data_IF_572410270114
#
_entry.id   IF_572410270114
#
_cell.length_a   1.000
_cell.length_b   1.000
_cell.length_c   1.000
_cell.angle_alpha   90.00
_cell.angle_beta   90.00
_cell.angle_gamma   90.00
#
_symmetry.space_group_name_H-M   'P 1'
#
loop_
_entity.id
_entity.type
_entity.pdbx_description
1 polymer ?
#
# COMPACT_ATOMS: atom_id res chain seq x y z
N UNK A 1 -6.63 49.16 -5.62
CA UNK A 1 -7.39 47.17 -5.29
C UNK A 1 -7.06 46.64 -5.71
N UNK A 2 -6.16 45.54 -5.94
CA UNK A 2 -4.79 45.72 -5.54
C UNK A 2 -4.01 44.48 -6.71
N UNK A 3 -3.20 44.43 -7.06
CA UNK A 3 -2.74 43.43 -7.92
C UNK A 3 -1.90 42.72 -7.01
N UNK A 4 -1.65 43.05 -5.57
CA UNK A 4 -0.75 42.44 -4.51
C UNK A 4 -1.36 41.51 -4.31
N UNK A 5 -3.39 42.30 -3.66
CA UNK A 5 -4.28 41.24 -2.86
C UNK A 5 -4.08 40.23 -3.51
N UNK A 6 -4.78 40.52 -5.10
CA UNK A 6 -5.28 38.95 -5.81
C UNK A 6 -3.99 37.84 -5.92
N UNK A 7 -2.73 38.48 -5.50
CA UNK A 7 -1.10 37.55 -5.29
C UNK A 7 -1.56 36.47 -4.13
N UNK A 8 -2.38 37.35 -3.16
CA UNK A 8 -1.97 36.88 -1.73
C UNK A 8 -3.19 35.79 -1.57
N UNK A 9 -4.07 36.43 -2.58
CA UNK A 9 -5.61 35.55 -2.49
C UNK A 9 -5.33 34.38 -2.99
N UNK A 10 -4.26 34.00 -4.39
CA UNK A 10 -3.91 32.81 -5.14
C UNK A 10 -2.82 32.23 -4.30
N UNK A 11 -2.22 32.83 -3.55
CA UNK A 11 -0.96 31.77 -2.71
C UNK A 11 -1.75 31.54 -1.53
N UNK A 12 -2.81 31.97 -1.39
CA UNK A 12 -3.60 31.12 0.18
C UNK A 12 -4.25 30.15 0.20
N UNK A 13 -4.87 30.32 -1.20
CA UNK A 13 -5.93 29.12 -2.03
C UNK A 13 -4.59 28.02 -2.34
N UNK A 14 -3.71 28.32 -3.41
CA UNK A 14 -2.71 27.21 -3.18
C UNK A 14 -2.49 26.78 -2.30
N UNK A 15 -1.83 27.67 -0.99
CA UNK A 15 -1.67 26.54 0.37
C UNK A 15 -3.10 25.84 0.66
N UNK A 16 -4.14 26.23 0.97
CA UNK A 16 -5.23 25.48 1.03
C UNK A 16 -5.49 23.82 0.19
N UNK A 17 -5.65 24.27 -1.26
CA UNK A 17 -5.37 22.98 -1.81
C UNK A 17 -4.51 21.98 -1.39
N UNK A 18 -2.73 22.41 -0.84
CA UNK A 18 -1.95 21.69 -0.91
C UNK A 18 -1.90 20.87 0.38
N UNK A 19 -2.52 21.81 1.48
CA UNK A 19 -2.97 21.13 2.66
C UNK A 19 -3.76 20.29 2.46
N UNK A 20 -4.94 20.44 1.14
CA UNK A 20 -6.22 18.86 1.29
C UNK A 20 -5.73 18.03 0.89
N UNK A 21 -5.19 18.37 -0.51
CA UNK A 21 -4.71 17.34 -0.85
C UNK A 21 -3.82 16.37 -0.48
N UNK A 22 -2.85 17.05 0.38
CA UNK A 22 -1.74 16.05 1.64
C UNK A 22 -2.84 15.31 2.55
N UNK A 23 -4.01 15.96 3.41
CA UNK A 23 -4.76 15.51 4.06
C UNK A 23 -4.97 14.01 3.59
N UNK A 24 -5.86 14.29 2.43
CA UNK A 24 -6.82 13.32 0.99
C UNK A 24 -5.77 11.80 0.81
N UNK A 25 -4.47 12.45 0.58
CA UNK A 25 -3.22 11.63 0.31
C UNK A 25 -2.96 10.39 1.26
N UNK A 26 -2.93 11.60 2.71
CA UNK A 26 -2.80 10.40 4.40
C UNK A 26 -4.05 9.67 4.32
N UNK A 27 -5.25 9.97 4.34
CA UNK A 27 -6.42 9.39 4.76
C UNK A 27 -6.58 8.16 3.63
N UNK A 28 -6.23 8.32 2.03
CA UNK A 28 -6.02 7.12 1.52
C UNK A 28 -5.12 5.89 1.61
N UNK A 29 -3.50 6.58 1.90
CA UNK A 29 -3.03 5.41 2.31
C UNK A 29 -3.14 5.08 4.25
N UNK A 30 -3.83 5.48 4.62
CA UNK A 30 -4.23 4.76 6.26
C UNK A 30 -5.51 3.90 5.59
N UNK A 31 -6.31 4.00 4.56
CA UNK A 31 -7.29 3.33 4.24
C UNK A 31 -6.98 1.90 3.25
N UNK A 32 -5.64 1.93 2.72
CA UNK A 32 -5.08 1.20 1.89
C UNK A 32 -4.22 0.37 2.87
N UNK A 33 -3.59 0.88 3.97
CA UNK A 33 -3.31 0.32 4.76
C UNK A 33 -3.62 -0.84 5.83
N UNK A 34 -5.04 -0.21 6.40
CA UNK A 34 -6.34 -0.90 6.70
C UNK A 34 -6.45 -2.33 5.91
N UNK A 35 -6.98 -2.22 4.70
CA UNK A 35 -7.44 -3.05 4.07
C UNK A 35 -6.12 -4.22 3.35
N UNK A 36 -5.10 -3.61 3.46
CA UNK A 36 -3.72 -4.96 3.20
C UNK A 36 -3.60 -5.64 4.93
N UNK A 37 -3.75 -4.74 5.82
CA UNK A 37 -3.77 -5.84 7.11
C UNK A 37 -4.96 -6.66 7.16
N UNK A 38 -6.13 -6.40 6.98
CA UNK A 38 -7.32 -7.12 6.59
C UNK A 38 -6.54 -8.01 5.70
N UNK A 39 -6.62 -8.23 4.51
CA UNK A 39 -6.01 -9.37 3.70
C UNK A 39 -4.91 -10.07 4.18
N UNK A 40 -4.27 -10.16 4.41
CA UNK A 40 -3.03 -10.31 5.46
C UNK A 40 -3.30 -11.16 6.36
N UNK A 41 -4.77 -10.70 7.21
CA UNK A 41 -5.54 -11.43 7.68
C UNK A 41 -6.00 -13.05 7.12
N UNK A 42 -6.89 -12.89 6.26
CA UNK A 42 -7.47 -13.36 5.26
C UNK A 42 -6.79 -14.76 4.87
N UNK A 43 -5.10 -14.10 4.47
CA UNK A 43 -4.46 -14.85 4.30
C UNK A 43 -3.67 -15.80 4.76
N UNK A 44 -3.46 -15.91 6.42
CA UNK A 44 -3.25 -16.29 7.34
C UNK A 44 -4.43 -17.66 7.50
N UNK A 45 -5.52 -17.20 7.91
CA UNK A 45 -6.53 -17.83 7.91
C UNK A 45 -6.68 -18.98 6.50
N UNK A 46 -6.54 -18.63 5.52
CA UNK A 46 -6.65 -19.60 4.47
C UNK A 46 -4.93 -20.28 4.54
N UNK A 47 -3.90 -20.12 4.99
CA UNK A 47 -2.48 -20.35 4.84
C UNK A 47 -2.83 -22.40 6.05
N UNK A 48 -3.63 -21.71 7.85
CA UNK A 48 -4.10 -22.98 8.01
C UNK A 48 -4.74 -23.58 7.75
N UNK A 49 -5.94 -23.24 7.02
CA UNK A 49 -6.61 -24.16 6.29
C UNK A 49 -5.85 -24.97 5.44
N UNK A 50 -5.27 -24.57 4.56
CA UNK A 50 -4.55 -25.72 3.34
C UNK A 50 -3.27 -26.18 4.21
N UNK A 51 -2.81 -25.78 5.20
CA UNK A 51 -2.21 -26.27 5.91
C UNK A 51 -3.03 -27.92 6.43
N UNK A 52 -4.22 -27.75 6.87
CA UNK A 52 -4.73 -28.88 7.54
C UNK A 52 -5.60 -29.58 6.76
N UNK A 53 -5.51 -29.14 5.23
CA UNK A 53 -6.24 -29.96 4.03
C UNK A 53 -5.20 -30.80 3.18
N UNK A 54 -3.58 -30.28 3.63
CA UNK A 54 -2.25 -30.96 2.83
C UNK A 54 -2.10 -32.23 4.12
N UNK A 55 -2.27 -32.00 5.30
CA UNK A 55 -2.10 -33.07 6.16
C UNK A 55 -3.04 -33.89 6.27
N UNK A 56 -4.36 -33.77 5.85
CA UNK A 56 -5.77 -34.45 5.58
C UNK A 56 -5.56 -35.64 4.36
N UNK A 57 -5.00 -35.26 3.60
CA UNK A 57 -4.56 -35.50 2.12
C UNK A 57 -3.45 -36.37 2.23
N UNK A 58 -2.20 -36.14 3.03
CA UNK A 58 -1.10 -36.82 3.64
C UNK A 58 -1.72 -38.22 3.93
N UNK A 59 -2.54 -37.93 5.03
CA UNK A 59 -3.10 -39.13 6.17
C UNK A 59 -4.46 -39.90 5.07
N UNK A 60 -4.79 -40.07 4.24
CA UNK A 60 -5.60 -40.72 3.53
C UNK A 60 -4.50 -41.14 2.18
N UNK A 61 -3.84 -40.80 1.97
CA UNK A 61 -2.66 -41.19 1.18
C UNK A 61 -1.93 -42.41 1.50
N UNK A 62 -1.66 -42.05 3.27
CA UNK A 62 -1.21 -43.30 3.83
C UNK A 62 -1.81 -44.30 4.58
N UNK A 63 -3.36 -43.96 4.56
CA UNK A 63 -4.31 -44.93 4.40
C UNK A 63 -4.52 -45.86 3.55
N UNK A 64 -3.66 -45.20 2.03
CA UNK A 64 -4.32 -46.09 0.85
C UNK A 64 -5.90 -45.38 0.47
N UNK A 65 -6.41 -44.62 1.07
CA UNK A 65 -7.68 -44.16 0.44
C UNK A 65 -7.43 -43.36 -0.74
N UNK A 66 -6.36 -42.45 -0.86
CA UNK A 66 -6.30 -41.60 -1.98
C UNK A 66 -4.97 -41.84 -2.47
N UNK A 67 -5.49 -41.40 -3.69
CA UNK A 67 -4.09 -41.10 -4.68
C UNK A 67 -2.91 -40.09 -4.11
N UNK A 68 -1.83 -40.40 -4.66
CA UNK A 68 -0.55 -39.39 -4.13
C UNK A 68 -0.42 -37.89 -4.64
N UNK A 69 -0.93 -38.16 -5.96
CA UNK A 69 -1.89 -36.87 -6.79
C UNK A 69 -2.43 -35.73 -5.80
N UNK A 70 -3.05 -36.27 -5.68
CA UNK A 70 -3.86 -35.67 -4.26
C UNK A 70 -3.14 -34.85 -3.15
N UNK A 71 -2.43 -35.31 -2.87
CA UNK A 71 -0.83 -34.80 -1.59
C UNK A 71 -0.22 -33.88 -2.56
N UNK A 72 -0.22 -33.77 -3.73
CA UNK A 72 0.86 -32.67 -4.44
C UNK A 72 -0.17 -31.86 -4.95
N UNK A 73 -1.27 -32.26 -5.29
CA UNK A 73 -2.52 -30.65 -5.48
C UNK A 73 -2.78 -29.84 -4.43
N UNK A 74 -2.65 -30.67 -3.00
CA UNK A 74 -2.87 -30.45 -1.43
C UNK A 74 -1.65 -29.26 -1.39
N UNK A 75 -0.18 -29.52 -1.32
CA UNK A 75 0.61 -29.17 -1.30
C UNK A 75 1.43 -27.86 -2.13
N UNK A 76 0.76 -27.70 -3.59
CA UNK A 76 0.66 -27.25 -4.71
C UNK A 76 -0.09 -26.04 -4.10
N UNK A 77 -1.37 -26.45 -3.83
CA UNK A 77 -2.09 -25.13 -2.95
C UNK A 77 -2.06 -24.13 -1.87
N UNK A 78 -1.08 -25.45 -0.82
CA UNK A 78 -0.91 -24.06 0.33
C UNK A 78 0.74 -23.49 0.01
N UNK A 79 1.34 -24.39 -1.09
CA UNK A 79 2.68 -22.95 -1.59
C UNK A 79 1.78 -22.14 -1.86
N UNK A 80 0.90 -22.56 -2.77
CA UNK A 80 0.86 -20.69 -3.31
C UNK A 80 0.29 -19.94 -2.27
N UNK A 81 -0.95 -20.47 -1.11
CA UNK A 81 -1.33 -19.50 -0.46
C UNK A 81 -0.50 -18.77 0.53
N UNK A 82 0.89 -19.52 0.92
CA UNK A 82 2.19 -19.07 1.39
C UNK A 82 2.86 -17.73 0.52
N UNK A 83 2.96 -18.21 -0.64
CA UNK A 83 3.59 -17.39 -1.76
C UNK A 83 2.42 -16.00 -1.54
N UNK A 84 1.22 -16.03 -1.44
CA UNK A 84 0.21 -15.04 -1.81
C UNK A 84 0.83 -13.80 -0.34
N UNK A 85 0.42 -14.56 1.14
CA UNK A 85 0.68 -14.18 2.48
C UNK A 85 2.51 -13.06 2.31
N UNK A 86 3.25 -13.69 1.40
CA UNK A 86 4.51 -13.63 1.67
C UNK A 86 4.37 -12.45 0.25
N UNK A 87 3.50 -12.37 -0.65
CA UNK A 87 3.54 -11.16 -1.64
C UNK A 87 2.95 -10.11 -0.47
N UNK A 88 1.72 -10.59 0.37
CA UNK A 88 0.79 -9.45 0.63
C UNK A 88 1.77 -8.15 1.80
N UNK A 89 2.52 -9.22 2.83
CA UNK A 89 3.44 -8.84 3.40
C UNK A 89 4.26 -7.34 3.42
N UNK A 90 4.84 -8.42 1.95
CA UNK A 90 5.91 -7.13 0.88
C UNK A 90 5.23 -5.91 0.36
N UNK A 91 3.90 -5.79 0.13
CA UNK A 91 3.31 -5.13 -0.51
C UNK A 91 2.70 -3.88 0.74
N UNK A 92 2.61 -4.19 2.00
CA UNK A 92 2.13 -3.35 2.97
C UNK A 92 3.11 -2.72 2.97
N UNK A 93 4.10 -3.46 3.77
CA UNK A 93 6.04 -2.45 4.00
C UNK A 93 6.20 -1.61 2.88
N UNK A 94 6.50 -1.92 1.34
CA UNK A 94 6.68 -0.80 0.47
C UNK A 94 5.23 0.32 0.72
N UNK A 95 4.14 0.21 0.51
CA UNK A 95 3.41 0.59 1.01
C UNK A 95 3.26 1.61 1.78
N UNK A 96 3.65 1.30 3.28
CA UNK A 96 4.08 2.36 4.49
C UNK A 96 5.63 2.57 4.01
N UNK A 97 6.26 2.22 3.34
CA UNK A 97 7.86 3.18 2.95
C UNK A 97 7.39 4.38 1.97
N UNK A 98 6.47 3.67 1.06
CA UNK A 98 5.80 5.06 0.22
C UNK A 98 5.30 6.24 0.92
N UNK A 99 4.57 5.94 1.78
CA UNK A 99 3.93 7.10 2.62
C UNK A 99 4.52 7.63 3.34
N UNK A 100 5.85 7.19 3.99
CA UNK A 100 6.25 8.00 4.66
C UNK A 100 7.54 8.62 4.09
N UNK A 101 7.74 8.74 2.57
CA UNK A 101 8.24 9.20 1.34
C UNK A 101 7.10 10.83 1.23
N UNK A 102 6.50 10.27 1.14
CA UNK A 102 5.08 11.40 0.28
C UNK A 102 5.27 12.51 1.52
N UNK A 103 4.66 11.88 3.10
CA UNK A 103 4.52 12.62 4.00
C UNK A 103 6.22 13.18 4.74
N UNK A 104 6.85 13.32 3.67
CA UNK A 104 8.39 13.19 4.35
C UNK A 104 9.42 14.51 3.13
N UNK A 105 9.18 14.17 1.79
CA UNK A 105 9.83 14.71 0.57
C UNK A 105 9.09 15.51 -0.60
N UNK A 106 8.01 14.96 -0.78
CA UNK A 106 6.93 15.62 -1.89
C UNK A 106 6.95 17.19 -1.68
N UNK A 107 6.07 17.45 -0.53
CA UNK A 107 5.71 18.99 -0.05
C UNK A 107 7.19 19.77 -0.25
N UNK A 108 8.19 19.06 0.32
CA UNK A 108 9.48 20.05 0.24
C UNK A 108 10.22 20.36 -0.73
N UNK A 109 9.96 19.48 -1.87
CA UNK A 109 10.65 19.93 -3.07
C UNK A 109 9.21 20.72 -3.73
N UNK A 110 7.99 20.59 -4.23
CA UNK A 110 6.87 21.17 -4.05
C UNK A 110 6.94 22.92 -3.66
N UNK A 111 7.76 22.77 -2.31
CA UNK A 111 8.01 24.18 -1.53
C UNK A 111 9.04 25.00 -2.62
N UNK A 112 9.97 24.42 -2.54
CA UNK A 112 11.32 24.81 -3.38
C UNK A 112 11.35 25.02 -4.71
N UNK A 113 10.51 23.99 -5.53
CA UNK A 113 10.77 24.67 -6.89
C UNK A 113 9.65 26.22 -7.46
N UNK A 114 8.97 26.08 -6.71
CA UNK A 114 7.56 27.37 -6.37
C UNK A 114 8.13 28.76 -5.91
N UNK A 115 9.60 29.02 -4.98
CA UNK A 115 9.72 29.83 -4.47
C UNK A 115 11.18 29.87 -5.88
N UNK A 116 11.70 29.39 -6.36
CA UNK A 116 12.57 28.99 -7.76
C UNK A 116 11.56 29.54 -8.71
N UNK A 117 10.52 29.28 -8.97
CA UNK A 117 9.84 30.54 -10.26
C UNK A 117 9.46 31.92 -9.83
N UNK A 118 9.01 32.40 -8.58
CA UNK A 118 8.87 33.26 -8.13
C UNK A 118 9.91 34.37 -8.54
N UNK A 119 11.50 33.86 -8.09
CA UNK A 119 12.67 34.45 -8.50
C UNK A 119 12.72 34.89 -9.65
N UNK A 120 12.47 33.61 -10.40
CA UNK A 120 12.58 34.19 -12.10
C UNK A 120 12.03 35.47 -12.47
N UNK A 121 10.55 35.50 -12.29
CA UNK A 121 9.39 36.65 -12.63
C UNK A 121 9.79 37.67 -11.80
N UNK A 122 10.45 37.48 -10.71
CA UNK A 122 11.12 39.35 -9.91
C UNK A 122 11.98 39.66 -10.76
N UNK A 123 12.98 38.84 -11.69
CA UNK A 123 13.83 39.39 -12.05
C UNK A 123 14.16 39.77 -13.78
N UNK A 124 13.06 39.91 -14.18
CA UNK A 124 13.02 40.57 -15.90
C UNK A 124 11.80 41.83 -15.72
#
# INVERSE_FOLDING_TARGET
VNRQEALVDESLDRYRQAVLTAFQEVNNALARNHNDELRIAHLEAAETSSAASLRLAMERYRYGLNEYLQVITAQVFHVQIQQNLLAARRQLLSNRISLARALGGEWLEALADQHLAQKKDSAS
#
